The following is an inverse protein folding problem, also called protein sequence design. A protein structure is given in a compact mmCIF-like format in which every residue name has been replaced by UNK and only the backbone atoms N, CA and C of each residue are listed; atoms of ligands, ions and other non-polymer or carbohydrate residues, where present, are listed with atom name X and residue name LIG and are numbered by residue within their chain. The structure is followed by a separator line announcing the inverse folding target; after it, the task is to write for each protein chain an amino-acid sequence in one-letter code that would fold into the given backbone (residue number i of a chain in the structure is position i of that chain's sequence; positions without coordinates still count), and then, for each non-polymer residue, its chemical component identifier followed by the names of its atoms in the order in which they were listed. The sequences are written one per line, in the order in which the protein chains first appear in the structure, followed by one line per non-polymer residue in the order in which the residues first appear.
data_IF_209693740083
#
_entry.id   IF_209693740083
#
_cell.length_a   1.000
_cell.length_b   1.000
_cell.length_c   1.000
_cell.angle_alpha   90.00
_cell.angle_beta   90.00
_cell.angle_gamma   90.00
#
_symmetry.space_group_name_H-M   'P 1'
#
loop_
_entity.id
_entity.type
_entity.pdbx_description
1 polymer ?
#
# COMPACT_ATOMS: atom_id res chain seq x y z
N UNK A 1 8.78 14.49 -12.09
CA UNK A 1 7.68 14.35 -11.74
C UNK A 1 6.75 13.31 -12.06
N UNK A 2 5.95 13.08 -11.02
CA UNK A 2 4.99 12.66 -11.90
C UNK A 2 3.58 13.01 -12.32
N UNK A 3 3.24 12.51 -13.13
CA UNK A 3 1.96 13.56 -14.20
C UNK A 3 0.86 13.35 -12.80
N UNK A 4 -0.02 14.08 -12.71
CA UNK A 4 -0.74 14.14 -12.43
C UNK A 4 -1.94 13.37 -12.61
N UNK A 5 -2.33 12.99 -11.31
CA UNK A 5 -3.94 11.42 -10.99
C UNK A 5 -4.58 12.05 -11.75
N UNK A 6 -5.37 11.72 -12.94
CA UNK A 6 -6.12 11.94 -14.07
C UNK A 6 -7.42 11.15 -13.29
N UNK A 7 -8.59 12.03 -13.16
CA UNK A 7 -10.04 11.60 -12.95
C UNK A 7 -9.98 10.74 -11.31
N UNK A 8 -8.85 11.95 -10.64
CA UNK A 8 -8.52 11.00 -9.52
C UNK A 8 -9.01 12.51 -8.16
N UNK A 9 -9.88 12.31 -7.21
CA UNK A 9 -10.78 10.84 -6.64
C UNK A 9 -11.87 11.03 -7.55
N UNK A 10 -12.19 9.33 -7.68
CA UNK A 10 -12.84 9.28 -9.02
C UNK A 10 -14.50 9.38 -8.01
N UNK A 11 -14.83 9.14 -6.40
CA UNK A 11 -15.63 9.10 -5.75
C UNK A 11 -16.35 7.59 -5.02
N UNK A 12 -15.73 6.64 -5.69
CA UNK A 12 -15.47 5.36 -5.14
C UNK A 12 -14.11 4.88 -4.56
N UNK A 13 -14.23 5.04 -2.99
CA UNK A 13 -13.20 4.93 -1.52
C UNK A 13 -12.45 3.51 -2.26
N UNK A 14 -13.00 2.23 -2.80
CA UNK A 14 -12.21 1.25 -2.89
C UNK A 14 -11.32 1.49 -4.32
N UNK A 15 -11.66 1.76 -5.51
CA UNK A 15 -10.93 2.01 -6.43
C UNK A 15 -10.36 3.29 -6.27
N UNK A 16 -10.41 4.41 -5.82
CA UNK A 16 -9.07 5.24 -5.33
C UNK A 16 -8.36 4.44 -4.68
N UNK A 17 -8.35 4.08 -3.40
CA UNK A 17 -7.44 2.86 -2.61
C UNK A 17 -6.94 2.13 -3.72
N UNK A 18 -7.33 1.01 -4.65
CA UNK A 18 -6.71 0.40 -5.55
C UNK A 18 -5.54 1.14 -6.15
N UNK A 19 -6.65 2.19 -6.91
CA UNK A 19 -4.95 2.94 -7.73
C UNK A 19 -4.33 3.76 -7.24
N UNK A 20 -4.28 4.21 -5.88
CA UNK A 20 -3.01 4.98 -5.11
C UNK A 20 -1.60 3.56 -4.61
N UNK A 21 -2.87 2.33 -4.58
CA UNK A 21 -1.91 1.21 -4.09
C UNK A 21 -1.10 0.56 -5.23
N UNK A 22 -1.20 1.12 -6.52
CA UNK A 22 -0.59 0.59 -7.63
C UNK A 22 0.12 1.30 -7.67
N UNK A 23 0.15 2.83 -7.33
CA UNK A 23 1.19 3.70 -7.78
C UNK A 23 2.50 3.77 -6.90
N UNK A 24 2.15 3.21 -5.48
CA UNK A 24 3.05 3.15 -4.51
C UNK A 24 3.94 1.42 -5.11
N UNK A 25 2.69 0.77 -5.19
CA UNK A 25 3.75 -1.00 -5.61
C UNK A 25 4.54 -0.70 -7.30
N UNK A 26 4.30 0.27 -7.67
CA UNK A 26 4.96 0.89 -8.77
C UNK A 26 6.74 1.21 -8.84
N UNK A 27 6.08 2.60 -7.43
CA UNK A 27 7.69 2.95 -7.08
C UNK A 27 8.64 2.50 -6.27
N UNK A 28 7.99 1.50 -5.78
CA UNK A 28 8.63 0.53 -4.51
C UNK A 28 9.47 -0.01 -5.86
N UNK A 29 9.16 -0.77 -6.71
CA UNK A 29 9.53 -1.35 -7.67
C UNK A 29 10.89 -1.28 -8.15
N UNK A 30 10.64 0.57 -8.42
CA UNK A 30 11.84 1.31 -9.04
C UNK A 30 12.73 1.28 -8.10
N UNK A 31 12.81 1.50 -6.70
CA UNK A 31 13.56 1.57 -5.48
C UNK A 31 13.37 1.11 -4.29
N UNK A 32 13.87 -0.51 -3.93
CA UNK A 32 12.84 -0.88 -3.12
C UNK A 32 13.76 -0.71 -1.93
N UNK A 33 15.21 -0.69 -1.89
CA UNK A 33 15.62 0.12 -0.81
C UNK A 33 15.37 1.36 -0.38
N UNK A 34 14.67 2.39 -1.08
CA UNK A 34 13.86 3.69 -0.54
C UNK A 34 13.24 3.63 0.23
N UNK A 35 11.98 2.21 0.20
CA UNK A 35 11.26 1.75 0.72
C UNK A 35 11.22 1.97 1.97
N UNK A 36 10.39 2.11 2.82
CA UNK A 36 10.38 2.13 4.57
C UNK A 36 10.17 0.88 4.90
N UNK A 37 11.08 -0.17 4.75
CA UNK A 37 9.98 -1.93 5.03
C UNK A 37 9.83 -2.06 6.47
N UNK A 38 10.74 -0.93 7.47
CA UNK A 38 10.37 -0.84 8.91
C UNK A 38 9.05 -0.47 8.94
N UNK A 39 7.99 0.02 8.38
CA UNK A 39 6.61 -0.08 8.53
C UNK A 39 5.69 -0.93 8.40
N UNK A 40 5.20 -1.09 9.13
CA UNK A 40 4.06 -2.64 9.34
C UNK A 40 2.60 -1.81 8.61
N UNK A 41 2.95 -1.98 7.67
CA UNK A 41 0.94 -1.41 6.57
C UNK A 41 0.62 -2.76 6.50
N UNK A 42 0.75 -3.76 6.61
CA UNK A 42 -0.38 -4.77 6.81
C UNK A 42 -0.71 -5.16 7.80
N UNK A 43 -1.69 -4.72 8.71
CA UNK A 43 -2.07 -5.31 9.92
C UNK A 43 -3.70 -5.78 9.86
N UNK A 44 -4.59 -5.16 9.09
CA UNK A 44 -5.63 -5.62 8.60
C UNK A 44 -5.79 -6.98 8.25
N UNK A 45 -6.49 -7.75 8.54
CA UNK A 45 -6.97 -9.32 8.09
C UNK A 45 -8.00 -9.58 7.85
N UNK A 46 -8.43 -10.77 7.38
CA UNK A 46 -9.71 -11.70 7.03
C UNK A 46 -9.87 -12.50 8.42
N UNK A 47 -10.38 -13.12 9.27
CA UNK A 47 -10.78 -13.66 10.44
C UNK A 47 -9.95 -14.94 10.15
N UNK A 48 -8.87 -15.78 10.87
CA UNK A 48 -8.44 -17.34 11.12
C UNK A 48 -7.41 -17.07 10.34
N UNK A 49 -6.49 -15.91 9.68
CA UNK A 49 -5.20 -15.74 8.95
C UNK A 49 -4.26 -15.71 10.11
N UNK A 50 -3.13 -16.35 9.71
CA UNK A 50 -2.09 -16.77 11.05
C UNK A 50 -1.54 -14.78 10.42
N UNK A 51 -0.49 -14.27 11.74
CA UNK A 51 -0.04 -13.05 11.57
C UNK A 51 1.30 -12.97 10.73
N UNK A 52 1.41 -11.77 10.18
CA UNK A 52 2.60 -11.66 9.42
C UNK A 52 3.60 -11.13 10.20
N UNK A 53 3.43 -10.35 10.91
CA UNK A 53 4.45 -9.84 12.04
C UNK A 53 4.47 -10.35 13.54
N UNK A 54 5.24 -11.30 14.01
CA UNK A 54 5.22 -11.46 15.35
C UNK A 54 4.98 -10.23 16.25
N UNK A 55 4.09 -10.69 17.39
CA UNK A 55 4.40 -9.83 18.29
C UNK A 55 5.56 -9.91 19.24
N UNK A 56 6.07 -8.38 19.40
CA UNK A 56 7.11 -8.23 20.72
C UNK A 56 6.93 -8.74 21.70
N UNK A 57 7.49 -10.17 22.40
CA UNK A 57 7.69 -10.71 23.88
C UNK A 57 7.88 -9.33 24.57
#
# INVERSE_FOLDING_TARGET
IFPALEDFPTGDDAADARYINQLVEHAVLHAPEQYLWVHRRFKTRPPGSAAFYSRPS
#
